data_IF_051449781310
#
_entry.id   IF_051449781310
#
_cell.length_a   1.000
_cell.length_b   1.000
_cell.length_c   1.000
_cell.angle_alpha   90.00
_cell.angle_beta   90.00
_cell.angle_gamma   90.00
#
_symmetry.space_group_name_H-M   'P 1'
#
loop_
_entity.id
_entity.type
_entity.pdbx_description
1 polymer ?
#
# COMPACT_ATOMS: atom_id res chain seq x y z
N UNK A 1 -10.22 18.77 -11.93
CA UNK A 1 -11.61 18.94 -11.41
C UNK A 1 -11.21 19.22 -9.38
N UNK A 2 -10.75 18.49 -8.61
CA UNK A 2 -11.06 18.64 -7.39
C UNK A 2 -9.68 19.72 -7.35
N UNK A 3 -8.52 19.69 -7.34
CA UNK A 3 -7.20 20.62 -7.42
C UNK A 3 -7.80 22.11 -8.04
N UNK A 4 -9.08 22.20 -9.06
CA UNK A 4 -9.62 22.97 -9.86
C UNK A 4 -10.80 23.76 -9.30
N UNK A 5 -10.97 23.10 -8.03
CA UNK A 5 -12.07 23.47 -7.43
C UNK A 5 -13.58 23.22 -7.61
N UNK A 6 -13.52 22.30 -8.49
CA UNK A 6 -14.92 21.41 -8.77
C UNK A 6 -15.61 21.20 -8.45
N UNK A 7 -15.41 20.44 -7.21
CA UNK A 7 -15.97 19.72 -6.16
C UNK A 7 -14.96 18.84 -5.16
N UNK A 8 -15.18 17.39 -4.31
CA UNK A 8 -14.57 16.92 -3.50
C UNK A 8 -14.69 15.63 -4.07
N UNK A 9 -13.89 14.36 -3.21
CA UNK A 9 -13.67 13.03 -3.81
C UNK A 9 -13.26 12.70 -2.17
N UNK A 10 -13.28 11.06 -2.08
CA UNK A 10 -12.87 10.17 -1.28
C UNK A 10 -12.16 9.28 -2.20
N UNK A 11 -10.71 9.35 -1.38
CA UNK A 11 -9.30 8.85 -2.20
C UNK A 11 -8.53 8.17 -1.24
N UNK A 12 -8.00 7.03 -1.39
CA UNK A 12 -6.85 6.31 -0.25
C UNK A 12 -5.73 7.74 0.04
N UNK A 13 -5.45 7.49 1.09
CA UNK A 13 -4.38 8.30 1.29
C UNK A 13 -2.85 8.57 0.44
N UNK A 14 -2.80 6.93 0.54
CA UNK A 14 -1.53 6.94 -0.69
C UNK A 14 -1.61 7.36 -1.82
N UNK A 15 -3.21 7.59 -2.77
CA UNK A 15 -3.30 8.13 -3.50
C UNK A 15 -3.31 9.60 -3.97
N UNK A 16 -3.24 10.22 -2.50
CA UNK A 16 -3.09 11.94 -2.62
C UNK A 16 -2.22 11.96 -1.87
N UNK A 17 -1.46 11.81 -1.31
CA UNK A 17 -0.47 12.32 0.12
C UNK A 17 0.66 13.13 -1.25
N UNK A 18 1.16 12.94 -1.77
CA UNK A 18 1.70 13.52 -2.73
C UNK A 18 1.30 14.99 -2.76
N UNK A 19 0.09 15.18 -3.76
CA UNK A 19 -0.55 16.16 -3.90
C UNK A 19 -1.45 17.40 -2.59
N UNK A 20 -0.86 16.76 -1.57
CA UNK A 20 -0.96 17.32 -0.41
C UNK A 20 -0.01 17.92 0.20
N UNK A 21 0.88 17.25 0.01
CA UNK A 21 2.35 17.66 0.49
C UNK A 21 2.80 18.64 -0.32
N UNK A 22 2.36 18.69 -1.34
CA UNK A 22 2.74 20.08 -2.71
C UNK A 22 1.74 21.13 -2.34
N UNK A 23 0.87 21.12 -1.77
CA UNK A 23 -0.04 22.14 -1.27
C UNK A 23 -1.14 21.86 -2.81
N UNK A 24 -1.25 21.26 -3.68
CA UNK A 24 -2.28 20.60 -5.02
C UNK A 24 -3.77 21.05 -4.10
N UNK A 25 -3.89 20.11 -3.09
CA UNK A 25 -4.89 19.35 -2.21
C UNK A 25 -4.68 19.63 -0.79
N UNK A 26 -6.09 19.57 -0.17
CA UNK A 26 -6.27 19.70 1.09
C UNK A 26 -6.86 18.69 1.82
N UNK A 27 -6.50 17.73 2.62
CA UNK A 27 -7.39 16.32 2.79
C UNK A 27 -8.09 16.53 4.20
N UNK A 28 -8.72 15.80 4.55
CA UNK A 28 -9.89 15.85 5.56
C UNK A 28 -9.92 14.06 5.96
N UNK A 29 -9.42 13.98 7.17
CA UNK A 29 -9.80 12.70 7.55
C UNK A 29 -11.55 12.54 8.11
N UNK A 30 -11.85 10.99 7.82
CA UNK A 30 -13.36 10.92 8.33
C UNK A 30 -12.96 9.37 9.09
N UNK A 31 -13.42 10.46 10.61
CA UNK A 31 -12.89 9.74 11.18
C UNK A 31 -13.92 8.78 12.15
N UNK A 32 -15.01 8.99 11.99
CA UNK A 32 -16.03 8.14 12.63
C UNK A 32 -17.48 7.90 11.19
N UNK A 33 -17.95 6.55 10.93
CA UNK A 33 -16.89 5.56 10.97
C UNK A 33 -15.48 5.87 10.02
N UNK A 34 -14.59 4.95 10.16
CA UNK A 34 -13.42 5.21 9.62
C UNK A 34 -13.46 4.09 8.45
N UNK A 35 -13.25 5.16 6.85
CA UNK A 35 -13.22 3.75 5.84
C UNK A 35 -12.08 3.52 5.74
N UNK A 36 -11.93 1.77 5.66
CA UNK A 36 -10.80 0.96 5.21
C UNK A 36 -10.68 -0.18 4.69
N UNK A 37 -9.81 0.10 3.21
CA UNK A 37 -10.18 -0.90 2.41
C UNK A 37 -8.65 -2.00 2.28
N UNK A 38 -8.91 -2.77 2.62
CA UNK A 38 -7.51 -4.11 1.99
C UNK A 38 -7.12 -4.14 0.61
N UNK A 39 -6.02 -4.04 0.76
CA UNK A 39 -5.34 -4.59 -0.68
C UNK A 39 -4.44 -5.91 -0.67
N UNK A 40 -5.04 -6.46 -1.24
CA UNK A 40 -4.26 -7.90 -1.84
C UNK A 40 -3.43 -8.15 -3.42
N UNK A 41 -2.54 -9.30 -3.09
CA UNK A 41 -1.86 -9.64 -4.26
C UNK A 41 -2.68 -10.55 -4.70
N UNK A 42 -2.75 -11.02 -5.90
CA UNK A 42 -3.42 -12.07 -6.53
C UNK A 42 -2.65 -12.93 -7.03
N UNK A 43 -2.34 -14.08 -7.63
CA UNK A 43 -1.61 -14.94 -8.61
C UNK A 43 -2.47 -16.07 -9.05
N UNK A 44 -2.27 -16.33 -10.44
CA UNK A 44 -3.01 -17.51 -11.15
C UNK A 44 -2.41 -18.56 -10.30
N UNK A 45 -2.90 -19.65 -9.64
CA UNK A 45 -2.86 -20.83 -9.20
C UNK A 45 -2.15 -21.98 -9.95
N UNK A 46 -2.07 -22.08 -11.19
CA UNK A 46 -1.73 -22.84 -12.37
C UNK A 46 -0.73 -22.79 -12.90
N UNK A 47 -0.13 -21.42 -12.59
CA UNK A 47 0.93 -20.76 -13.51
C UNK A 47 2.50 -21.26 -13.00
N UNK A 48 2.94 -21.96 -13.80
CA UNK A 48 4.40 -22.58 -13.51
C UNK A 48 5.16 -20.96 -13.71
N UNK A 49 5.34 -20.45 -12.27
CA UNK A 49 6.06 -19.12 -11.51
C UNK A 49 7.48 -19.51 -12.45
N UNK A 50 7.76 -18.34 -13.28
CA UNK A 50 8.71 -17.88 -13.68
C UNK A 50 9.96 -17.97 -12.50
N UNK A 51 11.59 -18.28 -12.99
CA UNK A 51 12.08 -17.08 -12.44
C UNK A 51 11.97 -15.84 -11.77
N UNK A 52 11.57 -15.02 -13.12
CA UNK A 52 11.15 -13.40 -13.19
C UNK A 52 10.45 -13.62 -12.10
N UNK A 53 9.22 -14.05 -12.09
CA UNK A 53 8.02 -13.44 -11.82
C UNK A 53 8.10 -13.55 -10.01
N UNK A 54 9.02 -14.94 -9.92
CA UNK A 54 8.84 -15.17 -8.53
C UNK A 54 10.04 -13.71 -8.07
N UNK A 55 11.07 -13.36 -8.73
CA UNK A 55 11.81 -11.97 -8.34
C UNK A 55 11.35 -10.51 -8.57
N UNK A 56 9.91 -10.90 -9.15
CA UNK A 56 8.75 -9.85 -9.22
C UNK A 56 8.27 -9.28 -8.02
N UNK A 57 7.47 -10.72 -7.63
CA UNK A 57 6.59 -10.46 -6.75
C UNK A 57 7.79 -9.99 -5.07
N UNK A 58 8.49 -10.73 -5.45
CA UNK A 58 9.76 -10.95 -3.89
C UNK A 58 10.19 -9.11 -3.78
N UNK A 59 10.26 -7.88 -5.17
CA UNK A 59 10.57 -6.85 -4.87
C UNK A 59 9.74 -5.91 -4.87
N UNK A 60 8.13 -6.44 -5.55
CA UNK A 60 7.00 -5.63 -5.16
C UNK A 60 6.31 -5.84 -3.60
N UNK A 61 6.88 -7.17 -3.16
CA UNK A 61 6.05 -7.33 -1.62
C UNK A 61 7.31 -6.52 -0.80
N UNK A 62 8.60 -6.61 -0.86
CA UNK A 62 9.60 -5.97 -0.15
C UNK A 62 9.51 -4.32 -0.44
N UNK A 63 8.94 -4.15 -1.27
CA UNK A 63 8.70 -2.25 -1.75
C UNK A 63 7.24 -1.72 -0.84
N UNK A 64 6.28 -2.64 -1.36
CA UNK A 64 4.88 -2.30 -0.60
C UNK A 64 5.35 -2.53 1.60
N UNK A 65 6.23 -3.75 1.99
CA UNK A 65 6.39 -3.54 3.08
C UNK A 65 6.97 -2.23 3.32
N UNK A 66 7.81 -1.99 2.75
CA UNK A 66 8.83 -0.48 3.22
C UNK A 66 8.33 0.54 3.33
N UNK A 67 7.06 0.95 2.38
CA UNK A 67 6.35 1.78 1.65
C UNK A 67 5.20 1.67 3.14
N UNK A 68 4.85 0.70 3.69
CA UNK A 68 3.60 0.99 4.34
C UNK A 68 4.41 0.95 6.29
N UNK A 69 5.62 0.32 5.99
CA UNK A 69 6.17 0.14 7.61
C UNK A 69 7.10 1.28 8.16
N UNK A 70 7.79 2.13 6.83
CA UNK A 70 9.13 2.97 6.99
C UNK A 70 8.35 4.20 6.47
N UNK A 71 8.01 4.14 4.94
CA UNK A 71 7.71 4.85 4.22
C UNK A 71 7.09 5.70 4.00
N UNK A 72 6.48 5.90 2.88
CA UNK A 72 5.45 7.28 2.60
C UNK A 72 3.50 6.83 3.43
N UNK A 73 3.54 5.81 3.38
CA UNK A 73 2.49 4.73 4.18
C UNK A 73 2.42 4.63 5.37
N UNK A 74 3.27 4.85 5.92
CA UNK A 74 3.47 4.61 7.34
C UNK A 74 2.10 4.60 8.51
N UNK A 75 1.73 6.25 8.25
CA UNK A 75 1.19 6.73 9.60
C UNK A 75 -0.32 6.53 8.84
N UNK A 76 -0.69 5.94 7.48
CA UNK A 76 -2.30 5.76 7.37
C UNK A 76 -2.16 4.29 6.94
N UNK A 77 -1.05 3.64 7.11
CA UNK A 77 -1.63 2.02 6.50
C UNK A 77 -1.29 1.41 7.30
N UNK A 78 -1.51 -0.21 7.23
CA UNK A 78 -1.29 -1.57 7.81
C UNK A 78 -0.46 -2.27 7.13
N UNK A 79 0.77 -3.04 7.22
CA UNK A 79 0.72 -4.30 6.54
C UNK A 79 0.38 -5.64 7.85
N UNK A 80 -0.75 -6.27 7.01
CA UNK A 80 -1.84 -7.37 7.19
C UNK A 80 -0.91 -8.87 6.54
N UNK A 81 0.40 -8.43 5.71
CA UNK A 81 1.27 -9.88 5.69
C UNK A 81 1.65 -10.45 6.74
N UNK A 82 1.84 -11.96 6.50
CA UNK A 82 1.99 -12.70 7.63
C UNK A 82 3.60 -12.29 7.91
N UNK A 83 3.76 -12.05 9.43
CA UNK A 83 5.49 -12.55 9.74
C UNK A 83 6.21 -13.56 9.23
N UNK A 84 7.13 -13.39 8.12
CA UNK A 84 7.84 -14.73 8.22
C UNK A 84 8.66 -14.96 9.29
N UNK A 85 8.22 -16.18 9.90
CA UNK A 85 9.15 -16.22 11.24
C UNK A 85 10.11 -16.72 10.73
N UNK A 86 10.92 -16.43 10.86
CA UNK A 86 12.69 -16.82 10.30
C UNK A 86 12.51 -18.33 10.64
N UNK A 87 12.39 -18.96 10.14
CA UNK A 87 12.63 -20.61 10.73
C UNK A 87 14.33 -20.39 10.90
N UNK A 88 14.85 -20.49 12.40
CA UNK A 88 15.90 -20.84 12.52
C UNK A 88 16.39 -22.20 11.61
N UNK A 89 17.13 -22.49 10.87
CA UNK A 89 17.84 -23.55 10.16
C UNK A 89 19.03 -23.34 10.52
N UNK A 90 19.36 -23.76 11.47
CA UNK A 90 20.59 -24.15 11.91
C UNK A 90 20.56 -25.67 12.48
N UNK A 91 20.27 -26.82 11.93
CA UNK A 91 21.19 -28.43 12.37
C UNK A 91 22.81 -28.14 12.55
#
# INVERSE_FOLDING_TARGET
MVAEGMGYSILAHAAVQEDIARGLLVGHTIESPGIRSTVSLTTLKDRRSSRLALSWEKILLETLEELVTVGAWKEATLWLGMERTKASFFD
#
